data_IF_182206053808
#
_entry.id   IF_182206053808
#
_cell.length_a   1.000
_cell.length_b   1.000
_cell.length_c   1.000
_cell.angle_alpha   90.00
_cell.angle_beta   90.00
_cell.angle_gamma   90.00
#
_symmetry.space_group_name_H-M   'P 1'
#
loop_
_entity.id
_entity.type
_entity.pdbx_description
1 polymer ?
#
# COMPACT_ATOMS: atom_id res chain seq x y z
N UNK A 1 27.73 11.96 -25.28
CA UNK A 1 27.68 10.56 -24.93
C UNK A 1 27.74 10.70 -23.77
N UNK A 2 26.90 10.37 -22.92
CA UNK A 2 27.07 10.10 -21.72
C UNK A 2 26.44 9.02 -21.43
N UNK A 3 26.90 7.71 -20.16
CA UNK A 3 26.96 6.62 -19.69
C UNK A 3 26.00 6.61 -18.65
N UNK A 4 24.28 5.94 -18.69
CA UNK A 4 24.74 5.81 -17.43
C UNK A 4 24.82 4.99 -16.59
N UNK A 5 24.94 5.44 -15.51
CA UNK A 5 25.15 5.05 -14.22
C UNK A 5 24.71 3.72 -13.35
N UNK A 6 23.22 3.92 -13.28
CA UNK A 6 22.11 2.94 -13.32
C UNK A 6 22.21 1.71 -14.28
N UNK A 7 21.83 1.76 -15.27
CA UNK A 7 21.39 0.47 -16.45
C UNK A 7 22.79 0.28 -16.99
N UNK A 8 23.67 1.24 -17.57
CA UNK A 8 25.09 1.06 -18.52
C UNK A 8 24.37 1.68 -20.03
N UNK A 9 23.53 1.98 -20.18
CA UNK A 9 23.21 2.42 -21.59
C UNK A 9 23.58 3.96 -21.56
N UNK A 10 24.25 4.11 -23.17
CA UNK A 10 25.27 5.06 -23.24
C UNK A 10 23.36 6.14 -24.21
N UNK A 11 23.74 7.21 -23.85
CA UNK A 11 23.32 8.54 -24.10
C UNK A 11 23.52 9.32 -24.49
N UNK A 12 22.70 10.25 -25.38
CA UNK A 12 23.00 11.95 -25.99
C UNK A 12 23.82 12.78 -24.86
N UNK A 13 24.69 13.22 -25.50
CA UNK A 13 25.63 14.00 -24.10
C UNK A 13 24.66 15.46 -23.60
N UNK A 14 23.75 15.78 -24.04
CA UNK A 14 22.43 16.68 -23.35
C UNK A 14 21.15 16.08 -22.82
N UNK A 15 21.03 14.64 -23.33
CA UNK A 15 19.65 13.88 -22.22
C UNK A 15 19.71 14.40 -20.40
N UNK A 16 19.11 14.61 -20.23
CA UNK A 16 18.57 14.76 -18.74
C UNK A 16 18.48 13.60 -18.06
N UNK A 17 17.65 12.33 -18.90
CA UNK A 17 17.32 11.52 -18.38
C UNK A 17 17.67 9.78 -19.43
N UNK A 18 17.54 8.80 -19.09
CA UNK A 18 18.27 7.61 -19.39
C UNK A 18 17.30 7.30 -20.27
N UNK A 19 17.02 7.25 -21.59
CA UNK A 19 16.64 6.82 -22.61
C UNK A 19 15.73 4.87 -22.16
N UNK A 20 16.61 4.06 -21.45
CA UNK A 20 16.37 2.88 -21.80
C UNK A 20 15.51 2.87 -20.09
N UNK A 21 16.18 3.36 -18.71
CA UNK A 21 15.69 3.38 -17.24
C UNK A 21 15.10 4.64 -16.85
N UNK A 22 15.24 5.34 -17.29
CA UNK A 22 14.58 6.88 -17.11
C UNK A 22 15.43 7.52 -15.60
N UNK A 23 16.77 6.89 -15.66
CA UNK A 23 17.18 7.78 -14.48
C UNK A 23 18.34 9.16 -14.90
N UNK A 24 18.13 9.69 -13.82
CA UNK A 24 18.26 11.50 -13.99
C UNK A 24 19.89 10.91 -14.13
N UNK A 25 21.06 11.62 -15.79
CA UNK A 25 22.18 11.63 -15.98
C UNK A 25 22.94 13.30 -15.25
N UNK A 26 22.59 13.73 -15.39
CA UNK A 26 23.25 15.53 -14.85
C UNK A 26 22.78 15.59 -13.58
N UNK A 27 23.08 14.91 -12.28
CA UNK A 27 23.24 15.52 -10.76
C UNK A 27 23.99 16.66 -10.52
N UNK A 28 24.93 17.48 -11.22
CA UNK A 28 25.36 18.20 -11.13
C UNK A 28 25.48 19.43 -11.77
N UNK A 29 24.30 19.75 -12.72
CA UNK A 29 24.22 20.58 -13.77
C UNK A 29 23.34 21.68 -12.97
N UNK A 30 22.69 21.71 -12.02
CA UNK A 30 22.14 22.37 -11.43
C UNK A 30 23.07 23.62 -10.31
N UNK A 31 24.55 23.43 -10.72
CA UNK A 31 25.33 24.01 -9.88
C UNK A 31 25.11 25.92 -10.43
N UNK A 32 24.46 26.20 -10.74
CA UNK A 32 24.48 27.56 -10.97
C UNK A 32 24.03 28.26 -9.53
N UNK A 33 25.25 29.18 -9.06
CA UNK A 33 25.12 30.21 -7.80
C UNK A 33 23.70 30.72 -7.31
N UNK A 34 22.86 30.33 -6.60
CA UNK A 34 21.52 30.65 -6.10
C UNK A 34 21.75 30.73 -4.54
N UNK A 35 22.07 32.10 -3.75
CA UNK A 35 22.34 32.13 -2.36
C UNK A 35 20.54 30.75 -2.11
N UNK A 36 21.08 30.41 -0.30
CA UNK A 36 20.03 29.25 -0.49
C UNK A 36 18.83 29.78 -0.41
N UNK A 37 17.92 29.17 -1.18
CA UNK A 37 15.92 29.35 -0.26
C UNK A 37 16.24 28.45 0.61
N UNK A 38 16.02 29.22 1.75
CA UNK A 38 15.60 29.27 3.10
C UNK A 38 14.65 27.92 3.08
N UNK A 39 14.93 27.12 3.76
CA UNK A 39 14.57 25.28 4.08
C UNK A 39 13.14 25.95 3.99
N UNK A 40 12.04 25.55 2.94
CA UNK A 40 10.83 24.47 3.03
C UNK A 40 11.07 23.23 3.49
N UNK A 41 11.69 23.18 4.83
CA UNK A 41 11.25 22.01 5.43
C UNK A 41 9.66 21.94 5.35
N UNK A 42 9.73 20.36 4.86
CA UNK A 42 8.41 20.00 5.34
C UNK A 42 7.82 20.41 6.58
N UNK A 43 6.88 20.91 6.53
CA UNK A 43 5.79 21.92 7.58
C UNK A 43 5.97 21.06 8.88
N UNK A 44 7.05 21.52 10.18
CA UNK A 44 6.59 20.46 11.05
C UNK A 44 5.39 19.65 11.22
N UNK A 45 4.36 20.56 10.92
CA UNK A 45 2.82 19.84 11.28
C UNK A 45 2.68 18.48 10.30
N UNK A 46 3.23 18.44 9.15
CA UNK A 46 3.21 17.07 8.02
C UNK A 46 3.90 16.09 8.84
N UNK A 47 5.14 16.83 9.76
CA UNK A 47 6.18 15.56 9.52
C UNK A 47 5.25 14.84 10.99
N UNK A 48 4.81 15.82 11.85
CA UNK A 48 3.84 15.30 12.96
C UNK A 48 2.80 14.68 12.88
N UNK A 49 2.21 14.65 11.71
CA UNK A 49 0.80 14.17 10.94
C UNK A 49 0.95 12.78 11.02
N UNK A 50 1.94 12.32 9.70
CA UNK A 50 2.48 10.94 9.28
C UNK A 50 3.25 10.62 10.15
N UNK A 51 3.58 11.17 11.32
CA UNK A 51 4.52 9.89 12.40
C UNK A 51 3.21 9.46 13.35
N UNK A 52 2.03 10.31 13.76
CA UNK A 52 1.05 9.76 14.10
C UNK A 52 0.21 8.76 13.59
N UNK A 53 0.16 8.73 11.98
CA UNK A 53 -0.48 8.22 10.73
C UNK A 53 0.21 6.46 11.48
N UNK A 54 1.71 6.53 11.82
CA UNK A 54 2.21 5.13 11.52
C UNK A 54 2.26 4.60 13.16
N UNK A 55 2.34 5.88 13.75
CA UNK A 55 2.11 4.90 15.62
C UNK A 55 0.87 4.75 15.59
N UNK A 56 -0.50 4.78 14.90
CA UNK A 56 -2.00 4.91 14.81
C UNK A 56 -2.15 2.70 14.01
N UNK A 57 -0.83 2.57 12.96
CA UNK A 57 -0.90 1.72 12.69
C UNK A 57 -0.16 0.26 13.14
N UNK A 58 1.19 0.97 13.81
CA UNK A 58 1.44 0.08 15.23
C UNK A 58 1.01 -0.24 16.55
N UNK A 59 -0.08 0.86 17.10
CA UNK A 59 -0.98 0.55 17.98
C UNK A 59 -2.40 -0.18 17.71
N UNK A 60 -2.61 -0.62 16.38
CA UNK A 60 -4.13 -1.39 16.27
C UNK A 60 -3.31 -2.90 16.15
N UNK A 61 -2.43 -2.77 16.63
CA UNK A 61 -2.11 -4.75 16.80
C UNK A 61 -3.09 -4.71 18.45
N UNK A 62 -3.75 -4.06 19.18
CA UNK A 62 -4.62 -3.95 19.93
C UNK A 62 -5.69 -3.66 20.35
N UNK A 63 -7.00 -4.73 19.50
CA UNK A 63 -8.17 -4.67 19.93
C UNK A 63 -9.05 -5.58 19.44
N UNK A 64 -8.61 -6.76 19.90
CA UNK A 64 -9.24 -8.17 19.56
C UNK A 64 -9.88 -8.39 20.90
N UNK A 65 -9.95 -7.80 22.00
CA UNK A 65 -9.55 -8.03 23.34
C UNK A 65 -10.86 -7.21 24.26
N UNK A 66 -11.57 -7.02 23.61
CA UNK A 66 -13.09 -5.89 24.23
C UNK A 66 -14.39 -6.00 23.44
N UNK A 67 -14.57 -7.32 23.36
CA UNK A 67 -16.33 -7.51 22.87
C UNK A 67 -16.53 -8.83 23.07
N UNK A 68 -16.14 -9.59 23.92
CA UNK A 68 -16.50 -10.99 24.39
C UNK A 68 -17.73 -10.78 25.95
N UNK A 69 -18.50 -9.92 25.76
CA UNK A 69 -19.55 -10.00 27.13
C UNK A 69 -20.20 -9.02 26.67
N UNK A 70 -21.38 -9.59 26.27
CA UNK A 70 -23.02 -8.88 26.65
C UNK A 70 -24.03 -9.83 25.69
N UNK A 71 -24.15 -10.99 26.24
CA UNK A 71 -25.35 -11.82 25.71
C UNK A 71 -25.33 -12.61 27.15
N UNK A 72 -25.98 -12.32 28.15
CA UNK A 72 -26.46 -12.43 29.00
C UNK A 72 -27.92 -12.79 29.01
N UNK A 73 -28.28 -13.59 28.49
CA UNK A 73 -29.99 -14.22 28.46
C UNK A 73 -30.69 -13.96 29.38
N UNK A 74 -31.61 -13.18 28.79
CA UNK A 74 -33.48 -12.92 29.48
C UNK A 74 -34.44 -13.24 28.70
N UNK A 75 -34.76 -14.79 29.18
CA UNK A 75 -36.02 -15.57 28.51
C UNK A 75 -37.24 -14.63 29.00
N UNK A 76 -38.25 -14.48 28.15
CA UNK A 76 -39.63 -15.00 28.37
C UNK A 76 -40.30 -14.41 26.93
N UNK A 77 -41.33 -15.14 26.59
CA UNK A 77 -41.89 -14.96 24.84
C UNK A 77 -42.94 -14.02 24.45
N UNK A 78 -42.79 -14.30 23.21
CA UNK A 78 -44.01 -13.92 22.13
C UNK A 78 -44.21 -12.83 21.47
N UNK A 79 -44.26 -12.70 20.04
CA UNK A 79 -45.59 -12.12 19.45
C UNK A 79 -44.61 -11.95 17.78
N UNK A 80 -45.04 -12.99 16.69
CA UNK A 80 -44.67 -12.87 15.11
C UNK A 80 -45.38 -11.30 15.11
N UNK A 81 -44.41 -10.47 14.12
CA UNK A 81 -44.98 -9.95 12.74
C UNK A 81 -43.47 -9.88 11.57
N UNK A 82 -43.31 -10.43 10.48
CA UNK A 82 -43.08 -10.15 9.39
C UNK A 82 -41.35 -8.82 9.38
N UNK A 83 -40.51 -8.98 8.73
CA UNK A 83 -39.88 -7.85 8.01
C UNK A 83 -38.67 -8.40 7.62
N UNK A 84 -38.71 -8.59 6.27
CA UNK A 84 -37.39 -8.39 5.11
C UNK A 84 -36.25 -9.37 5.26
N UNK A 85 -35.70 -10.07 4.16
CA UNK A 85 -34.51 -11.25 3.89
C UNK A 85 -33.32 -10.69 3.73
N UNK A 86 -33.11 -9.94 4.92
CA UNK A 86 -31.23 -9.69 4.64
C UNK A 86 -30.78 -11.13 5.42
N UNK A 87 -29.86 -12.20 4.21
CA UNK A 87 -29.85 -13.41 5.08
C UNK A 87 -27.86 -13.22 5.40
N UNK A 88 -28.31 -13.10 6.80
CA UNK A 88 -27.29 -13.23 7.74
C UNK A 88 -27.33 -14.77 8.40
N UNK A 89 -26.14 -15.94 7.37
CA UNK A 89 -26.32 -17.18 7.83
C UNK A 89 -24.74 -17.30 8.78
N UNK A 90 -24.65 -17.26 10.08
CA UNK A 90 -23.45 -17.68 10.52
C UNK A 90 -24.06 -19.17 10.85
N UNK A 91 -23.29 -20.35 10.18
CA UNK A 91 -23.87 -21.54 10.32
C UNK A 91 -22.02 -22.08 10.45
N UNK A 92 -21.34 -22.37 11.71
CA UNK A 92 -20.25 -22.86 11.83
C UNK A 92 -19.64 -24.60 10.88
N UNK A 93 -19.38 -24.35 10.16
CA UNK A 93 -19.20 -26.09 9.34
C UNK A 93 -17.47 -25.07 8.88
N UNK A 94 -16.43 -25.79 9.51
CA UNK A 94 -15.35 -25.74 9.53
C UNK A 94 -15.18 -26.63 8.37
N UNK A 95 -15.25 -26.07 6.44
CA UNK A 95 -15.39 -26.69 5.12
C UNK A 95 -13.99 -26.04 4.69
N UNK A 96 -12.82 -26.27 4.75
CA UNK A 96 -11.86 -26.00 3.94
C UNK A 96 -12.01 -26.13 2.54
N UNK A 97 -13.07 -24.76 1.85
CA UNK A 97 -13.05 -24.99 0.24
C UNK A 97 -11.93 -24.53 -0.03
N UNK A 98 -10.95 -25.42 -0.62
CA UNK A 98 -9.81 -25.34 -1.42
C UNK A 98 -10.03 -25.02 -2.79
N UNK A 99 -11.52 -24.59 -3.11
CA UNK A 99 -12.06 -24.31 -4.25
C UNK A 99 -13.00 -23.00 -4.79
N UNK A 100 -12.76 -22.71 -3.66
CA UNK A 100 -13.43 -21.21 -3.80
C UNK A 100 -12.93 -19.95 -4.46
N UNK A 101 -13.08 -19.66 -5.76
CA UNK A 101 -12.46 -18.99 -6.95
C UNK A 101 -12.40 -17.19 -6.03
N UNK A 102 -11.27 -16.50 -6.64
CA UNK A 102 -11.20 -15.08 -6.01
C UNK A 102 -12.20 -14.70 -5.56
N UNK A 103 -12.59 -13.64 -4.45
CA UNK A 103 -13.60 -12.53 -3.99
C UNK A 103 -13.13 -11.50 -4.91
N UNK A 104 -14.27 -10.36 -5.12
CA UNK A 104 -14.33 -9.00 -5.54
C UNK A 104 -14.06 -8.07 -4.27
N UNK A 105 -13.31 -6.87 -4.79
CA UNK A 105 -13.62 -5.76 -4.00
C UNK A 105 -13.80 -4.25 -4.81
N UNK A 106 -14.64 -3.75 -4.52
CA UNK A 106 -15.00 -2.23 -5.51
C UNK A 106 -15.53 -1.75 -4.68
N UNK A 107 -15.62 -0.08 -4.77
CA UNK A 107 -16.07 0.84 -3.99
C UNK A 107 -16.88 2.01 -4.84
N UNK A 108 -16.69 1.95 -6.37
CA UNK A 108 -16.58 2.89 -7.01
C UNK A 108 -15.41 4.16 -7.61
N UNK A 109 -14.30 3.69 -6.73
CA UNK A 109 -12.80 4.43 -7.45
C UNK A 109 -12.11 3.60 -7.87
N UNK A 110 -12.04 2.19 -7.00
CA UNK A 110 -10.90 0.80 -7.78
C UNK A 110 -11.94 -0.23 -7.23
N UNK A 111 -11.44 -1.10 -8.38
CA UNK A 111 -11.37 -1.92 -8.26
C UNK A 111 -10.05 -3.78 -8.33
N UNK A 112 -10.57 -4.78 -7.95
CA UNK A 112 -9.67 -5.97 -7.86
C UNK A 112 -10.28 -6.97 -7.49
N UNK A 113 -10.02 -7.99 -7.66
CA UNK A 113 -9.94 -9.51 -7.19
C UNK A 113 -8.90 -9.86 -5.90
N UNK A 114 -9.38 -10.44 -5.16
CA UNK A 114 -8.45 -11.26 -3.88
C UNK A 114 -8.82 -12.32 -3.57
N UNK A 115 -7.94 -12.60 -2.95
CA UNK A 115 -7.91 -14.84 -2.89
C UNK A 115 -9.31 -14.66 -1.63
N UNK A 116 -9.59 -16.20 -1.77
CA UNK A 116 -11.30 -16.35 -1.39
C UNK A 116 -11.11 -16.74 0.30
N UNK A 117 -10.09 -16.53 0.66
CA UNK A 117 -9.73 -17.39 1.93
C UNK A 117 -9.39 -15.72 2.32
N UNK A 118 -9.22 -14.57 2.03
CA UNK A 118 -9.39 -13.46 2.84
C UNK A 118 -10.37 -12.61 2.88
N UNK A 119 -10.19 -11.82 4.06
CA UNK A 119 -11.69 -10.54 4.22
C UNK A 119 -11.57 -9.49 4.30
N UNK A 120 -12.54 -8.47 3.75
CA UNK A 120 -12.33 -7.42 3.74
C UNK A 120 -11.90 -6.65 5.26
N UNK A 121 -10.90 -6.06 5.55
CA UNK A 121 -10.87 -5.39 6.84
C UNK A 121 -11.23 -4.51 7.49
N UNK A 122 -11.41 -4.24 8.57
CA UNK A 122 -12.22 -3.32 9.11
C UNK A 122 -10.77 -1.50 9.15
N UNK A 123 -11.62 -0.47 7.89
CA UNK A 123 -10.59 0.53 7.86
C UNK A 123 -10.83 1.56 8.60
N UNK A 124 -9.80 2.56 8.57
CA UNK A 124 -9.24 3.82 9.27
C UNK A 124 -9.26 5.18 8.83
N UNK A 125 -9.10 6.35 8.79
CA UNK A 125 -9.42 7.51 8.28
C UNK A 125 -7.93 7.16 7.29
N UNK A 126 -8.01 7.07 5.72
CA UNK A 126 -7.51 7.83 4.48
C UNK A 126 -6.64 6.08 4.07
N UNK A 127 -7.69 4.72 4.34
CA UNK A 127 -7.34 3.85 3.67
C UNK A 127 -8.34 3.51 2.34
N UNK A 128 -8.62 3.47 1.63
CA UNK A 128 -9.34 2.93 0.62
C UNK A 128 -9.77 1.31 0.37
N UNK A 129 -9.06 0.81 0.68
CA UNK A 129 -9.32 -0.87 1.03
C UNK A 129 -8.27 -1.61 1.59
N UNK A 130 -8.64 -2.47 2.36
CA UNK A 130 -7.81 -3.37 3.25
C UNK A 130 -8.28 -4.77 3.00
N UNK A 131 -7.71 -5.72 2.40
CA UNK A 131 -8.20 -7.12 2.23
C UNK A 131 -6.71 -8.27 2.97
N UNK A 132 -6.81 -9.26 3.59
CA UNK A 132 -6.20 -10.08 4.28
C UNK A 132 -6.97 -10.66 5.21
N UNK A 133 -5.81 -10.87 6.06
CA UNK A 133 -5.62 -11.73 7.21
C UNK A 133 -5.51 -10.39 8.96
N UNK A 134 -6.47 -11.40 9.53
CA UNK A 134 -6.03 -9.92 10.98
C UNK A 134 -4.63 -9.04 11.07
N UNK A 135 -3.28 -10.31 10.37
CA UNK A 135 -2.03 -9.96 10.32
C UNK A 135 -2.02 -9.62 9.24
N UNK A 136 -1.09 -10.96 8.96
CA UNK A 136 -0.49 -10.96 7.34
C UNK A 136 -1.11 -12.51 7.19
N UNK A 137 -0.95 -12.16 5.33
CA UNK A 137 -0.44 -11.49 4.63
C UNK A 137 -2.07 -10.29 4.56
N UNK A 138 -1.50 -9.11 3.85
CA UNK A 138 -2.42 -8.03 3.98
C UNK A 138 -1.94 -7.21 2.64
N UNK A 139 -3.23 -6.59 1.84
CA UNK A 139 -2.86 -5.78 1.23
C UNK A 139 -4.07 -4.65 0.88
N UNK A 140 -3.44 -3.41 0.88
CA UNK A 140 -4.04 -2.00 1.90
C UNK A 140 -3.48 -1.13 -0.02
N UNK A 141 -4.43 -0.25 -0.29
CA UNK A 141 -4.50 0.89 -0.97
C UNK A 141 -5.34 2.08 -0.37
N UNK A 142 -3.87 3.02 -0.25
CA UNK A 142 -3.83 4.57 -0.25
C UNK A 142 -4.45 5.66 -1.05
N UNK A 143 -5.06 6.46 -1.03
CA UNK A 143 -5.33 7.57 -1.65
C UNK A 143 -4.27 9.25 -0.98
N UNK A 144 -2.79 8.97 -1.38
CA UNK A 144 -1.75 9.84 -1.35
C UNK A 144 -1.90 11.26 -2.10
N UNK A 145 -2.77 11.56 -3.05
CA UNK A 145 -3.15 12.68 -3.79
C UNK A 145 -2.88 14.13 -3.17
N UNK A 146 -2.95 13.68 -1.40
CA UNK A 146 -3.54 15.06 -0.89
C UNK A 146 -2.06 15.67 -0.26
N UNK A 147 -1.32 14.56 -0.65
CA UNK A 147 0.41 15.30 -0.60
C UNK A 147 1.04 15.59 -1.55
N UNK A 148 0.34 16.43 -2.60
CA UNK A 148 1.23 17.16 -3.73
C UNK A 148 2.05 16.87 -4.17
N UNK A 149 2.56 15.85 -4.97
CA UNK A 149 3.99 15.62 -5.00
C UNK A 149 3.87 16.23 -6.86
N UNK A 150 4.75 16.72 -7.20
CA UNK A 150 4.91 17.19 -8.46
C UNK A 150 5.11 16.10 -9.80
N UNK A 151 5.95 14.79 -9.57
CA UNK A 151 5.61 13.51 -10.22
C UNK A 151 5.79 12.29 -9.28
N UNK A 152 5.83 10.88 -10.08
CA UNK A 152 5.99 9.78 -9.96
C UNK A 152 7.31 9.50 -8.78
N UNK A 153 8.14 10.71 -9.67
CA UNK A 153 9.53 10.22 -9.67
C UNK A 153 9.93 10.75 -7.78
N UNK A 154 9.07 12.11 -7.63
CA UNK A 154 9.33 12.73 -6.45
C UNK A 154 8.63 12.05 -5.40
N UNK A 155 7.70 11.41 -5.76
CA UNK A 155 6.64 10.56 -4.93
C UNK A 155 7.66 9.02 -4.38
N UNK A 156 8.07 8.40 -5.48
CA UNK A 156 9.09 7.64 -4.90
C UNK A 156 10.31 7.85 -3.93
N UNK A 157 10.96 9.14 -4.66
CA UNK A 157 11.64 9.43 -3.58
C UNK A 157 11.79 9.94 -2.56
N UNK A 158 10.45 10.31 -2.46
CA UNK A 158 9.81 10.64 -0.83
C UNK A 158 9.52 9.61 0.01
N UNK A 159 9.08 8.69 -0.91
CA UNK A 159 8.72 7.11 -0.40
C UNK A 159 10.02 6.49 0.51
N UNK A 160 10.97 6.16 -0.64
CA UNK A 160 12.15 5.56 -0.24
C UNK A 160 12.70 6.29 0.97
N UNK A 161 12.88 7.42 1.15
CA UNK A 161 13.78 8.28 2.13
C UNK A 161 12.62 7.74 3.64
N UNK A 162 11.57 7.94 3.54
CA UNK A 162 10.77 7.83 4.91
C UNK A 162 10.93 6.30 5.11
N UNK A 163 10.99 5.23 4.33
CA UNK A 163 10.85 3.49 4.67
C UNK A 163 11.86 3.67 5.54
N UNK A 164 13.31 4.03 4.53
CA UNK A 164 14.65 4.07 5.20
C UNK A 164 14.92 4.48 6.20
N UNK A 165 14.52 5.91 6.62
CA UNK A 165 14.21 6.28 7.90
C UNK A 165 13.73 5.80 9.26
N UNK A 166 12.05 4.70 8.73
CA UNK A 166 12.39 3.98 9.23
C UNK A 166 12.54 2.37 9.89
N UNK A 167 13.67 2.10 9.58
CA UNK A 167 14.21 1.76 9.10
C UNK A 167 14.20 0.23 8.31
N UNK A 168 13.86 0.29 7.37
CA UNK A 168 13.31 -0.50 6.33
C UNK A 168 14.54 -0.20 5.34
N UNK A 169 14.73 -1.83 4.95
CA UNK A 169 15.64 -1.89 4.10
C UNK A 169 14.91 -2.41 2.61
N UNK A 170 15.81 -1.85 1.60
CA UNK A 170 15.25 -1.87 0.24
C UNK A 170 15.47 -3.30 -0.52
N UNK A 171 15.14 -3.82 -0.51
CA UNK A 171 15.32 -5.26 -1.34
C UNK A 171 15.38 -5.48 -2.84
N UNK A 172 14.35 -4.84 -3.39
CA UNK A 172 14.47 -4.34 -4.95
C UNK A 172 13.64 -3.53 -5.09
N UNK A 173 13.81 -2.99 -6.63
CA UNK A 173 12.85 -1.92 -7.11
C UNK A 173 12.72 -2.30 -8.69
N UNK A 174 11.59 -2.17 -9.28
CA UNK A 174 11.68 -2.21 -10.69
C UNK A 174 10.24 -1.02 -10.90
N UNK A 175 10.14 -0.57 -12.41
CA UNK A 175 9.29 -0.13 -13.05
C UNK A 175 8.46 -0.82 -13.15
N UNK A 176 7.35 -0.92 -13.27
CA UNK A 176 6.01 -1.53 -13.80
C UNK A 176 4.42 -1.01 -14.22
N UNK A 177 3.69 -1.71 -14.86
CA UNK A 177 2.40 -0.78 -15.23
C UNK A 177 1.29 -1.33 -14.18
N UNK A 178 0.01 -0.80 -13.87
CA UNK A 178 -0.59 -1.13 -13.26
C UNK A 178 -1.50 -0.83 -13.63
N UNK A 179 -2.94 -1.09 -14.39
CA UNK A 179 -4.02 -0.78 -15.21
C UNK A 179 -3.93 -0.12 -16.28
N UNK A 180 -2.14 -0.39 -16.96
CA UNK A 180 -1.42 0.51 -17.73
C UNK A 180 -1.16 1.88 -17.74
N UNK A 181 -1.04 2.25 -16.31
CA UNK A 181 -0.36 3.21 -15.92
C UNK A 181 0.97 3.05 -15.35
N UNK A 182 2.11 4.15 -15.71
CA UNK A 182 3.66 3.74 -15.07
C UNK A 182 3.23 3.57 -13.17
N UNK A 183 3.80 2.92 -12.78
CA UNK A 183 4.44 2.46 -11.44
C UNK A 183 5.86 2.18 -11.08
N UNK A 184 5.70 2.30 -9.83
CA UNK A 184 6.94 1.97 -9.29
C UNK A 184 6.96 1.21 -8.15
N UNK A 185 7.44 -0.14 -8.46
CA UNK A 185 7.51 -1.02 -7.41
C UNK A 185 8.94 -1.46 -6.42
N UNK A 186 8.13 -1.46 -5.23
CA UNK A 186 9.81 -1.46 -4.17
C UNK A 186 9.74 -2.03 -3.59
N UNK A 187 10.22 -3.82 -3.34
CA UNK A 187 10.32 -4.40 -2.27
C UNK A 187 10.87 -3.94 -0.91
N UNK A 188 10.71 -3.49 0.34
CA UNK A 188 11.06 -3.71 1.78
C UNK A 188 11.45 -4.65 2.65
N UNK A 189 12.38 -4.73 3.32
CA UNK A 189 12.69 -5.50 4.59
C UNK A 189 12.54 -4.73 5.49
N UNK A 190 11.86 -4.73 7.09
CA UNK A 190 11.77 -3.86 7.86
C UNK A 190 11.23 -4.86 9.45
N UNK A 191 11.24 -4.44 10.59
CA UNK A 191 10.32 -5.01 11.41
C UNK A 191 9.01 -4.14 11.48
N UNK A 192 7.91 -4.53 12.06
CA UNK A 192 7.16 -4.11 12.39
C UNK A 192 6.71 -3.78 13.96
N UNK A 193 5.58 -2.74 14.01
CA UNK A 193 5.97 -2.05 15.63
C UNK A 193 5.97 -3.03 16.44
N UNK A 194 5.83 -4.28 16.68
CA UNK A 194 5.97 -5.31 17.47
C UNK A 194 7.47 -6.13 17.49
N UNK A 195 7.90 -5.25 16.46
CA UNK A 195 9.27 -5.76 16.43
C UNK A 195 9.21 -7.29 15.26
N UNK A 196 8.45 -7.79 14.94
CA UNK A 196 8.23 -9.44 13.67
C UNK A 196 8.92 -8.68 12.58
N UNK A 197 10.05 -9.37 11.89
CA UNK A 197 10.50 -9.48 10.93
C UNK A 197 9.45 -9.51 9.46
N UNK A 198 9.11 -8.19 8.54
CA UNK A 198 7.94 -8.05 7.85
C UNK A 198 8.52 -7.91 6.36
N UNK A 199 7.91 -8.31 4.86
CA UNK A 199 8.15 -8.03 3.99
C UNK A 199 7.07 -7.03 3.39
N UNK A 200 7.40 -5.89 2.85
CA UNK A 200 6.47 -4.91 2.14
C UNK A 200 6.84 -4.71 0.81
N UNK A 201 5.66 -5.14 -0.05
CA UNK A 201 6.07 -4.66 -1.46
C UNK A 201 4.68 -3.28 -2.00
N UNK A 202 5.50 -2.59 -1.99
CA UNK A 202 5.30 -0.76 -2.28
C UNK A 202 4.94 -0.58 -3.56
N UNK A 203 3.68 -0.66 -4.39
CA UNK A 203 3.58 0.24 -5.32
C UNK A 203 3.12 1.68 -5.96
N UNK A 204 3.69 2.06 -5.85
CA UNK A 204 3.73 4.11 -5.95
C UNK A 204 2.83 3.85 -7.71
N UNK A 205 1.96 4.47 -7.50
CA UNK A 205 1.19 4.77 -8.68
C UNK A 205 0.36 6.56 -8.77
N UNK A 206 0.68 6.68 -10.53
CA UNK A 206 0.71 8.59 -10.69
C UNK A 206 -0.53 8.53 -11.73
N UNK A 207 -1.21 8.53 -11.13
CA UNK A 207 -2.90 8.23 -12.42
C UNK A 207 -3.35 9.35 -12.85
N UNK A 208 -2.96 10.47 -12.11
CA UNK A 208 -2.79 11.71 -13.23
C UNK A 208 -1.79 12.69 -12.84
N UNK A 209 -1.09 12.94 -13.96
CA UNK A 209 0.33 13.50 -13.85
C UNK A 209 0.43 14.66 -12.91
N UNK A 210 1.28 15.00 -11.44
CA UNK A 210 0.92 15.72 -10.75
C UNK A 210 -0.36 16.32 -10.26
N UNK A 211 -1.44 15.38 -9.66
CA UNK A 211 -2.40 15.25 -9.02
C UNK A 211 -2.68 14.47 -8.24
N UNK A 212 -3.13 13.44 -9.04
CA UNK A 212 -3.53 12.02 -7.88
C UNK A 212 -2.50 10.77 -7.84
N UNK A 213 -2.14 10.51 -6.96
CA UNK A 213 -1.60 9.48 -6.41
C UNK A 213 -1.67 8.21 -5.43
N UNK A 214 -1.40 7.36 -5.76
CA UNK A 214 -1.83 6.12 -4.90
C UNK A 214 -0.77 5.71 -4.51
N UNK A 215 -0.77 4.71 -3.34
CA UNK A 215 -0.18 3.39 -2.75
C UNK A 215 -0.87 1.72 -2.47
N UNK A 216 -0.40 1.20 -3.44
CA UNK A 216 -0.65 0.13 -3.28
C UNK A 216 0.49 -0.93 -2.32
N UNK A 217 0.05 -1.32 -1.33
CA UNK A 217 0.85 -2.70 -0.19
C UNK A 217 0.26 -3.57 0.00
N UNK A 218 1.08 -4.41 -0.38
CA UNK A 218 1.01 -6.05 0.07
C UNK A 218 1.79 -5.78 1.46
N UNK A 219 1.78 -6.32 2.29
CA UNK A 219 2.83 -7.15 3.43
C UNK A 219 2.80 -8.28 4.00
N UNK A 220 3.81 -9.06 4.31
CA UNK A 220 3.34 -10.06 4.65
C UNK A 220 4.96 -10.24 6.04
N UNK A 221 4.61 -11.17 6.89
CA UNK A 221 6.19 -11.70 7.68
C UNK A 221 7.08 -12.19 6.46
N UNK A 222 8.33 -11.92 6.85
CA UNK A 222 9.24 -12.45 5.93
C UNK A 222 9.55 -13.67 6.02
N UNK A 223 8.81 -14.75 6.31
CA UNK A 223 9.23 -16.06 6.29
C UNK A 223 8.11 -16.74 5.59
N UNK A 224 6.85 -16.00 5.14
CA UNK A 224 5.66 -16.74 4.77
C UNK A 224 5.96 -15.69 3.37
N UNK A 225 6.27 -14.52 2.98
CA UNK A 225 6.01 -13.90 1.82
C UNK A 225 6.54 -14.28 0.60
N UNK A 226 7.21 -15.43 0.23
CA UNK A 226 7.67 -16.03 -1.10
C UNK A 226 6.50 -16.74 -1.13
N UNK A 227 5.87 -17.56 -0.30
CA UNK A 227 4.66 -18.61 -0.09
C UNK A 227 3.21 -17.40 -0.90
N UNK A 228 3.29 -16.62 0.21
CA UNK A 228 1.88 -15.59 -0.26
C UNK A 228 2.05 -14.61 -1.43
N UNK A 229 3.55 -14.50 -1.78
CA UNK A 229 3.78 -13.57 -3.36
C UNK A 229 2.48 -13.64 -3.91
N UNK A 230 2.35 -14.66 -4.47
CA UNK A 230 1.22 -15.11 -5.76
C UNK A 230 -0.26 -14.74 -5.09
N UNK A 231 -0.67 -14.16 -4.06
CA UNK A 231 -1.59 -13.53 -3.82
C UNK A 231 -1.72 -11.92 -4.25
N UNK A 232 -0.50 -11.56 -3.76
CA UNK A 232 -0.46 -9.88 -4.32
C UNK A 232 -0.34 -9.94 -5.68
N UNK A 233 0.32 -10.90 -6.54
CA UNK A 233 0.30 -10.76 -7.97
C UNK A 233 -0.98 -10.50 -8.44
N UNK A 234 -2.13 -11.90 -8.24
CA UNK A 234 -3.50 -12.12 -8.15
C UNK A 234 -4.47 -10.48 -8.36
N UNK A 235 -3.51 -9.83 -7.16
CA UNK A 235 -4.37 -8.55 -6.16
C UNK A 235 -3.93 -7.22 -7.40
N UNK A 236 -2.68 -7.81 -7.94
CA UNK A 236 -2.50 -6.48 -8.63
C UNK A 236 -2.46 -6.50 -10.22
N UNK A 237 -2.45 -7.50 -10.98
CA UNK A 237 -3.04 -8.20 -12.16
C UNK A 237 -4.66 -7.96 -12.25
N UNK A 238 -5.26 -8.04 -11.63
CA UNK A 238 -6.76 -7.49 -11.47
C UNK A 238 -6.76 -6.43 -10.98
N UNK A 239 -6.34 -5.31 -10.43
CA UNK A 239 -6.36 -4.04 -10.14
C UNK A 239 -7.02 -2.95 -11.36
N UNK A 240 -8.04 -2.43 -10.90
CA UNK A 240 -8.55 -1.16 -12.00
C UNK A 240 -8.95 -0.08 -10.99
N UNK A 241 -8.47 1.56 -11.78
CA UNK A 241 -9.17 2.59 -11.46
C UNK A 241 -10.38 2.60 -12.05
N UNK A 242 -11.82 3.02 -11.66
CA UNK A 242 -13.03 3.31 -12.18
C UNK A 242 -13.04 4.74 -12.63
#
# INVERSE_FOLDING_TARGET
MVKCQRCGQENDGDADFCENCGANLNPLKNGGSRQPPHDRGMKQSTKILITVCILLVAVLGVSAAALSQLNKVATVPGSTVNSVNQSTSSTNNVKSSANAGPKTFSNGIIYFQYPSNWDVLPNTSNIMAIVGLPHYPSFSVYDESKYGYGSLSEYVSSSESQMTSNGFSIQSERNILVDGLHAHETTYQGKSGNGKLIIQRMVLVEKSPGSEYYALVGADNANQYDQDSSSFDQIMNSFKFL
#
